data_IF_922984250172
#
_entry.id   IF_922984250172
#
_cell.length_a   1.000
_cell.length_b   1.000
_cell.length_c   1.000
_cell.angle_alpha   90.00
_cell.angle_beta   90.00
_cell.angle_gamma   90.00
#
_symmetry.space_group_name_H-M   'P 1'
#
loop_
_entity.id
_entity.type
_entity.pdbx_description
1 polymer ?
#
# COMPACT_ATOMS: atom_id res chain seq x y z
N UNK A 1 -8.56 -19.67 -10.40
CA UNK A 1 -8.64 -20.03 -9.16
C UNK A 1 -9.30 -19.40 -8.33
N UNK A 2 -10.25 -19.60 -7.41
CA UNK A 2 -11.00 -18.90 -6.57
C UNK A 2 -10.48 -18.63 -4.84
N UNK A 3 -10.30 -17.66 -4.02
CA UNK A 3 -10.14 -17.07 -2.73
C UNK A 3 -11.00 -17.45 -1.52
N UNK A 4 -10.99 -18.52 -0.99
CA UNK A 4 -11.30 -19.05 0.40
C UNK A 4 -10.96 -17.91 1.33
N UNK A 5 -12.06 -17.54 1.98
CA UNK A 5 -11.24 -17.11 3.27
C UNK A 5 -12.40 -17.58 4.89
N UNK A 6 -11.18 -17.42 5.46
CA UNK A 6 -12.02 -18.29 7.38
C UNK A 6 -12.30 -17.12 8.07
N UNK A 7 -13.71 -17.08 7.79
CA UNK A 7 -14.07 -15.80 9.17
C UNK A 7 -14.60 -16.30 10.12
N UNK A 8 -14.94 -17.79 10.65
CA UNK A 8 -15.51 -18.15 11.45
C UNK A 8 -15.42 -18.20 12.56
N UNK A 9 -14.36 -17.81 13.58
CA UNK A 9 -14.22 -17.77 14.73
C UNK A 9 -14.95 -16.94 15.91
N UNK A 10 -14.78 -16.82 17.11
CA UNK A 10 -15.21 -15.68 18.03
C UNK A 10 -14.59 -14.45 18.37
N UNK A 11 -13.08 -14.62 18.06
CA UNK A 11 -12.22 -13.23 18.13
C UNK A 11 -12.55 -12.69 19.06
N UNK A 12 -12.55 -13.21 20.27
CA UNK A 12 -12.61 -13.07 21.52
C UNK A 12 -11.56 -11.96 22.39
N UNK A 13 -10.05 -11.71 21.85
CA UNK A 13 -9.16 -10.38 22.26
C UNK A 13 -9.11 -9.59 21.62
N UNK A 14 -9.87 -9.05 20.74
CA UNK A 14 -10.20 -7.95 20.16
C UNK A 14 -11.31 -7.63 20.49
N UNK A 15 -12.36 -8.42 21.17
CA UNK A 15 -13.78 -7.67 21.60
C UNK A 15 -13.60 -6.53 22.69
N UNK A 16 -12.75 -6.92 23.59
CA UNK A 16 -13.43 -5.63 24.66
C UNK A 16 -13.10 -4.17 23.77
N UNK A 17 -12.19 -4.27 22.96
CA UNK A 17 -11.84 -2.90 21.90
C UNK A 17 -13.00 -2.61 21.15
N UNK A 18 -13.39 -3.77 20.45
CA UNK A 18 -14.12 -3.22 19.17
C UNK A 18 -15.88 -4.43 19.52
N UNK A 19 -17.01 -3.42 19.08
CA UNK A 19 -18.20 -3.59 19.06
C UNK A 19 -18.27 -4.36 17.39
N UNK A 20 -17.71 -5.63 17.53
CA UNK A 20 -18.04 -5.76 16.33
C UNK A 20 -17.02 -6.98 16.29
N UNK A 21 -17.60 -8.05 15.17
CA UNK A 21 -16.67 -9.03 14.84
C UNK A 21 -15.32 -9.55 14.45
N UNK A 22 -14.11 -9.97 14.51
CA UNK A 22 -12.58 -9.84 14.40
C UNK A 22 -12.77 -9.56 12.96
N UNK A 23 -13.49 -10.05 12.00
CA UNK A 23 -13.14 -10.00 10.35
C UNK A 23 -13.50 -8.16 10.00
N UNK A 24 -14.40 -7.95 11.12
CA UNK A 24 -15.65 -6.30 10.57
C UNK A 24 -14.60 -5.58 11.48
N UNK A 25 -13.36 -5.43 12.02
CA UNK A 25 -13.01 -4.53 12.83
C UNK A 25 -12.23 -3.72 11.61
N UNK A 26 -12.55 -2.33 11.76
CA UNK A 26 -12.08 -1.23 10.87
C UNK A 26 -10.53 -1.20 11.33
N UNK A 27 -9.72 -1.28 10.14
CA UNK A 27 -8.34 -1.05 10.24
C UNK A 27 -7.97 0.16 9.13
N UNK A 28 -7.91 1.31 9.71
CA UNK A 28 -7.47 2.53 8.99
C UNK A 28 -8.67 2.62 7.43
N UNK A 29 -9.76 2.72 7.91
CA UNK A 29 -11.20 3.07 7.08
C UNK A 29 -11.68 1.30 6.44
N UNK A 30 -10.98 0.31 6.48
CA UNK A 30 -11.47 -0.30 5.67
C UNK A 30 -11.57 -1.87 7.01
N UNK A 31 -12.58 -2.62 6.97
CA UNK A 31 -12.52 -4.04 7.84
C UNK A 31 -11.37 -4.93 7.59
N UNK A 32 -11.19 -5.36 8.50
CA UNK A 32 -9.72 -6.66 7.95
C UNK A 32 -10.33 -7.18 6.65
N UNK A 33 -11.20 -7.88 6.89
CA UNK A 33 -11.84 -9.06 5.41
C UNK A 33 -12.28 -8.00 4.45
N UNK A 34 -12.47 -7.34 5.03
CA UNK A 34 -12.65 -6.15 3.06
C UNK A 34 -10.97 -5.92 2.30
N UNK A 35 -10.13 -5.57 3.79
CA UNK A 35 -8.97 -5.24 2.80
C UNK A 35 -8.06 -6.66 2.36
N UNK A 36 -8.75 -7.59 2.89
CA UNK A 36 -8.09 -8.92 2.35
C UNK A 36 -8.60 -9.16 0.93
N UNK A 37 -9.85 -9.19 0.96
CA UNK A 37 -10.77 -8.96 -0.22
C UNK A 37 -10.70 -8.48 -1.33
N UNK A 38 -9.88 -7.05 -1.19
CA UNK A 38 -9.58 -5.90 -1.88
C UNK A 38 -8.23 -6.50 -2.75
N UNK A 39 -7.72 -6.63 -1.81
CA UNK A 39 -6.12 -7.08 -1.61
C UNK A 39 -5.90 -8.06 -2.89
N UNK A 40 -6.53 -9.15 -2.86
CA UNK A 40 -6.78 -10.40 -3.53
C UNK A 40 -7.39 -9.90 -4.88
N UNK A 41 -8.38 -8.71 -4.96
CA UNK A 41 -9.15 -8.69 -6.07
C UNK A 41 -7.61 -7.63 -7.13
N UNK A 42 -7.00 -7.09 -6.77
CA UNK A 42 -5.87 -6.38 -7.16
C UNK A 42 -5.16 -6.82 -7.68
N UNK A 43 -4.61 -8.59 -7.11
CA UNK A 43 -4.11 -9.64 -7.93
C UNK A 43 -4.59 -10.32 -9.26
N UNK A 44 -6.22 -9.74 -9.33
CA UNK A 44 -6.74 -10.48 -10.44
C UNK A 44 -7.97 -11.55 -9.80
N UNK A 45 -8.28 -11.76 -8.32
CA UNK A 45 -9.14 -12.51 -8.02
C UNK A 45 -10.61 -12.41 -7.98
N UNK A 46 -11.58 -12.61 -8.23
CA UNK A 46 -12.68 -11.62 -8.46
C UNK A 46 -13.56 -12.91 -7.48
N UNK A 47 -13.57 -14.19 -7.43
CA UNK A 47 -14.57 -14.65 -7.06
C UNK A 47 -14.00 -15.54 -5.68
N UNK A 48 -14.91 -14.75 -4.33
CA UNK A 48 -14.64 -15.25 -3.37
C UNK A 48 -15.53 -15.69 -2.48
N UNK A 49 -15.25 -17.39 -1.75
CA UNK A 49 -16.23 -18.14 -0.91
C UNK A 49 -15.65 -17.84 0.88
N UNK A 50 -16.59 -17.33 1.24
CA UNK A 50 -16.20 -17.15 2.72
C UNK A 50 -16.60 -18.14 3.58
N UNK A 51 -15.99 -18.57 4.39
CA UNK A 51 -16.30 -19.34 5.66
C UNK A 51 -16.76 -18.66 6.60
N UNK A 52 -18.12 -18.99 6.91
CA UNK A 52 -18.64 -18.17 8.39
C UNK A 52 -19.06 -19.03 8.86
N UNK A 53 -18.94 -18.66 10.81
CA UNK A 53 -19.30 -19.63 11.46
C UNK A 53 -19.69 -18.77 12.85
N UNK A 54 -19.39 -18.33 13.86
CA UNK A 54 -19.91 -17.93 14.69
C UNK A 54 -20.64 -16.34 14.38
N UNK A 55 -20.48 -15.69 13.78
CA UNK A 55 -20.74 -14.27 13.20
C UNK A 55 -21.57 -14.05 11.68
N UNK A 56 -22.07 -15.65 11.24
CA UNK A 56 -22.61 -15.39 10.34
C UNK A 56 -23.65 -14.73 9.17
N UNK A 57 -24.47 -14.06 10.23
CA UNK A 57 -25.09 -13.06 9.64
C UNK A 57 -24.64 -11.61 9.58
N UNK A 58 -23.98 -10.86 10.54
CA UNK A 58 -23.58 -9.92 10.56
C UNK A 58 -22.07 -10.10 9.34
N UNK A 59 -21.53 -10.81 9.15
CA UNK A 59 -20.64 -10.59 7.95
C UNK A 59 -21.30 -10.76 6.43
N UNK A 60 -22.33 -11.10 6.45
CA UNK A 60 -23.11 -11.68 5.11
C UNK A 60 -23.84 -10.32 5.34
N UNK A 61 -24.25 -9.71 5.70
CA UNK A 61 -24.97 -8.03 5.70
C UNK A 61 -24.07 -7.60 5.80
N UNK A 62 -23.02 -7.15 6.26
CA UNK A 62 -21.95 -6.08 5.74
C UNK A 62 -21.79 -6.10 4.41
N UNK A 63 -20.90 -7.57 3.95
CA UNK A 63 -20.17 -7.75 2.89
C UNK A 63 -20.97 -7.95 1.79
N UNK A 64 -22.42 -8.41 2.26
CA UNK A 64 -23.11 -8.38 0.45
C UNK A 64 -22.85 -9.19 -0.11
N UNK A 65 -23.29 -9.81 -1.69
CA UNK A 65 -22.87 -10.35 -2.40
C UNK A 65 -21.26 -10.19 -3.09
N UNK A 66 -21.13 -8.86 -2.55
CA UNK A 66 -19.39 -8.29 -3.04
C UNK A 66 -19.66 -7.31 -4.06
N UNK A 67 -20.34 -6.53 -4.18
CA UNK A 67 -20.65 -5.92 -5.90
C UNK A 67 -20.51 -4.58 -5.70
N UNK A 68 -20.36 -4.56 -4.45
CA UNK A 68 -19.54 -2.60 -3.53
C UNK A 68 -18.18 -3.27 -4.13
N UNK A 69 -17.32 -4.04 -4.04
CA UNK A 69 -16.22 -4.43 -3.92
C UNK A 69 -15.92 -4.74 -5.25
N UNK A 70 -16.57 -4.67 -6.09
CA UNK A 70 -16.33 -5.52 -7.64
C UNK A 70 -15.82 -6.73 -7.72
N UNK A 71 -16.36 -7.39 -6.87
CA UNK A 71 -16.14 -9.23 -6.59
C UNK A 71 -17.35 -9.63 -6.43
N UNK A 72 -17.36 -11.29 -6.52
CA UNK A 72 -18.75 -11.99 -6.21
C UNK A 72 -18.22 -12.86 -4.86
N UNK A 73 -18.97 -12.94 -3.94
CA UNK A 73 -18.87 -13.63 -2.48
C UNK A 73 -20.31 -14.49 -2.35
N UNK A 74 -19.52 -15.44 -2.21
CA UNK A 74 -20.42 -16.89 -1.68
C UNK A 74 -19.77 -17.10 -0.22
N UNK A 75 -21.05 -17.29 0.17
CA UNK A 75 -21.12 -17.72 1.53
C UNK A 75 -20.91 -19.41 1.76
N UNK A 76 -20.45 -20.08 2.58
CA UNK A 76 -20.74 -21.25 3.43
C UNK A 76 -20.56 -21.40 5.00
N UNK A 77 -21.42 -21.87 5.67
CA UNK A 77 -21.82 -21.82 6.82
C UNK A 77 -20.90 -23.28 7.47
N UNK A 78 -20.08 -22.94 8.94
CA UNK A 78 -19.67 -24.01 9.44
C UNK A 78 -20.27 -24.44 10.80
N UNK A 79 -20.72 -24.79 10.93
CA UNK A 79 -21.57 -25.81 12.13
C UNK A 79 -21.33 -25.82 13.01
N UNK A 80 -19.71 -26.39 12.73
CA UNK A 80 -18.05 -27.19 13.68
C UNK A 80 -17.45 -26.08 14.33
N UNK A 81 -17.93 -24.87 13.53
CA UNK A 81 -16.62 -23.93 13.65
C UNK A 81 -15.94 -23.88 15.30
N UNK A 82 -16.09 -24.17 16.30
CA UNK A 82 -15.59 -24.34 17.31
C UNK A 82 -14.52 -25.73 17.24
N UNK A 83 -14.86 -26.54 16.59
CA UNK A 83 -13.65 -27.80 16.80
C UNK A 83 -12.42 -27.38 15.78
N UNK A 84 -11.96 -26.14 14.64
CA UNK A 84 -10.91 -25.81 14.64
C UNK A 84 -10.82 -25.16 13.10
N UNK A 85 -9.77 -24.44 12.98
CA UNK A 85 -9.57 -23.92 11.43
C UNK A 85 -9.22 -24.57 10.07
N UNK A 86 -9.17 -26.09 10.59
CA UNK A 86 -9.19 -26.81 9.58
C UNK A 86 -10.39 -27.22 9.67
N UNK A 87 -11.69 -27.61 10.16
CA UNK A 87 -12.81 -28.02 10.00
C UNK A 87 -13.23 -26.73 8.70
N UNK A 88 -13.02 -25.80 9.33
CA UNK A 88 -14.03 -24.46 8.64
C UNK A 88 -13.22 -24.21 7.63
N UNK A 89 -11.68 -24.50 7.37
CA UNK A 89 -11.68 -24.88 5.59
C UNK A 89 -12.19 -26.00 4.76
N UNK A 90 -11.71 -27.26 5.69
CA UNK A 90 -12.82 -28.51 4.49
C UNK A 90 -14.50 -27.84 4.70
N UNK A 91 -15.15 -27.12 5.15
CA UNK A 91 -16.48 -26.59 4.70
C UNK A 91 -16.56 -26.12 3.31
N UNK A 92 -15.46 -25.88 2.88
CA UNK A 92 -15.24 -25.87 0.96
C UNK A 92 -15.31 -26.59 0.41
N UNK A 93 -15.14 -27.92 1.03
CA UNK A 93 -15.78 -29.97 -0.02
C UNK A 93 -16.80 -28.90 -0.49
N UNK A 94 -18.32 -28.59 -0.03
CA UNK A 94 -19.46 -28.68 -0.22
C UNK A 94 -19.23 -27.95 -1.88
N UNK A 95 -18.60 -27.27 -2.17
CA UNK A 95 -18.74 -26.07 -3.50
C UNK A 95 -17.15 -26.35 -4.19
N UNK A 96 -16.05 -27.13 -4.19
CA UNK A 96 -15.28 -27.24 -4.50
C UNK A 96 -15.34 -27.79 -6.13
N UNK A 97 -14.38 -27.24 -7.26
CA UNK A 97 -14.55 -28.00 -8.38
C UNK A 97 -13.10 -28.65 -8.64
N UNK A 98 -13.50 -30.12 -8.66
CA UNK A 98 -12.66 -30.83 -9.20
C UNK A 98 -10.93 -30.37 -9.84
N UNK A 99 -10.13 -31.04 -9.73
CA UNK A 99 -8.93 -30.18 -10.30
C UNK A 99 -8.66 -28.72 -9.81
N UNK A 100 -9.40 -27.45 -9.18
CA UNK A 100 -9.51 -26.72 -8.79
C UNK A 100 -8.19 -26.20 -8.05
N UNK A 101 -7.34 -25.47 -7.91
CA UNK A 101 -6.50 -24.72 -7.70
C UNK A 101 -7.07 -23.21 -6.29
N UNK A 102 -6.82 -22.95 -5.29
CA UNK A 102 -7.91 -21.94 -4.82
C UNK A 102 -6.83 -21.74 -3.49
N UNK A 103 -6.94 -19.86 -3.64
CA UNK A 103 -6.34 -19.69 -2.20
C UNK A 103 -6.90 -19.62 -1.11
N UNK A 104 -6.50 -19.70 -0.04
CA UNK A 104 -6.91 -20.21 1.48
C UNK A 104 -6.37 -19.42 2.30
N UNK A 105 -6.73 -18.08 2.87
CA UNK A 105 -6.77 -17.42 3.84
C UNK A 105 -7.51 -17.14 5.09
N UNK A 106 -7.10 -16.14 6.05
CA UNK A 106 -7.26 -15.91 7.22
C UNK A 106 -8.19 -14.65 6.88
N UNK A 107 -9.28 -14.12 7.47
CA UNK A 107 -9.89 -13.17 7.62
C UNK A 107 -8.92 -11.85 8.55
N UNK A 108 -8.39 -12.24 9.27
CA UNK A 108 -7.70 -11.30 10.55
C UNK A 108 -5.99 -11.06 9.94
N UNK A 109 -5.60 -12.01 8.65
CA UNK A 109 -4.00 -11.95 8.59
C UNK A 109 -3.93 -10.88 7.18
N UNK A 110 -3.10 -9.47 7.62
CA UNK A 110 -3.15 -9.01 6.73
C UNK A 110 -1.99 -8.62 6.24
N UNK A 111 -1.35 -8.47 4.35
CA UNK A 111 -0.58 -9.03 3.63
C UNK A 111 -0.25 -7.53 2.89
N UNK A 112 0.88 -7.29 2.65
CA UNK A 112 1.41 -6.65 1.74
C UNK A 112 1.49 -6.77 0.25
N UNK A 113 1.33 -5.80 -0.49
CA UNK A 113 0.52 -6.13 -1.71
C UNK A 113 1.90 -7.30 -2.78
N UNK A 114 3.21 -6.66 -2.52
CA UNK A 114 3.90 -7.01 -3.40
C UNK A 114 4.16 -9.03 -2.86
N UNK A 115 4.00 -9.07 -1.66
CA UNK A 115 3.99 -10.71 -1.02
C UNK A 115 2.86 -11.64 -1.74
N UNK A 116 1.86 -10.96 -1.81
CA UNK A 116 0.44 -11.39 -2.54
C UNK A 116 0.88 -11.71 -4.03
N UNK A 117 1.26 -10.72 -4.60
CA UNK A 117 1.85 -11.14 -6.50
C UNK A 117 3.14 -12.02 -6.32
N UNK A 118 3.86 -12.20 -5.65
CA UNK A 118 5.17 -13.17 -5.68
C UNK A 118 4.31 -14.26 -5.25
N UNK A 119 3.73 -14.13 -4.42
CA UNK A 119 2.94 -15.82 -4.22
C UNK A 119 2.42 -16.50 -5.36
N UNK A 120 1.49 -15.62 -5.57
CA UNK A 120 0.59 -16.16 -6.32
C UNK A 120 1.29 -16.04 -8.09
N UNK A 121 2.22 -15.99 -8.26
CA UNK A 121 3.31 -16.15 -9.54
C UNK A 121 3.83 -17.73 -8.89
N UNK A 122 4.37 -17.45 -7.59
CA UNK A 122 4.69 -19.19 -6.97
C UNK A 122 3.65 -19.92 -7.24
N UNK A 123 2.56 -20.00 -7.21
CA UNK A 123 1.15 -20.34 -7.27
C UNK A 123 1.21 -21.38 -8.42
N UNK A 124 1.73 -20.70 -9.48
CA UNK A 124 1.21 -21.39 -10.89
C UNK A 124 2.77 -22.35 -11.29
N UNK A 125 3.26 -23.07 -10.60
CA UNK A 125 4.77 -23.60 -10.23
C UNK A 125 4.07 -24.68 -9.53
N UNK A 126 3.26 -24.66 -8.59
CA UNK A 126 3.06 -26.22 -7.77
C UNK A 126 2.01 -27.13 -8.41
N UNK A 127 2.73 -28.61 -8.57
CA UNK A 127 1.33 -29.71 -8.72
C UNK A 127 0.32 -29.49 -7.97
N UNK A 128 -0.60 -30.27 -9.10
CA UNK A 128 -2.17 -30.97 -8.69
C UNK A 128 -1.79 -31.77 -7.23
N UNK A 129 -1.06 -32.12 -6.34
CA UNK A 129 -0.94 -33.00 -5.62
C UNK A 129 0.32 -32.40 -4.41
N UNK A 130 0.43 -31.17 -4.78
CA UNK A 130 1.08 -30.20 -3.49
C UNK A 130 0.68 -29.28 -3.07
N UNK A 131 0.77 -28.54 -1.92
CA UNK A 131 0.31 -27.61 -0.95
C UNK A 131 1.23 -26.42 -0.94
N UNK A 132 1.08 -25.12 -1.44
CA UNK A 132 1.91 -23.66 -1.44
C UNK A 132 1.52 -22.80 -0.40
N UNK A 133 2.67 -23.07 0.83
CA UNK A 133 1.87 -22.14 2.28
C UNK A 133 3.42 -21.00 2.24
N UNK A 134 2.95 -19.73 2.38
CA UNK A 134 3.66 -18.48 2.54
C UNK A 134 3.75 -18.47 3.89
N UNK A 135 5.50 -18.16 4.18
CA UNK A 135 6.19 -18.64 5.30
C UNK A 135 7.06 -17.95 5.25
N UNK A 136 7.63 -17.18 6.90
CA UNK A 136 8.47 -16.31 7.20
C UNK A 136 9.69 -16.90 8.07
N UNK A 137 11.03 -16.50 7.02
CA UNK A 137 12.22 -16.98 7.55
C UNK A 137 12.95 -15.82 8.16
N UNK A 138 12.27 -14.97 8.08
CA UNK A 138 12.78 -12.98 9.07
C UNK A 138 12.44 -13.36 10.21
N UNK A 139 12.83 -14.32 10.95
CA UNK A 139 12.40 -14.60 12.57
C UNK A 139 12.33 -13.05 13.29
N UNK A 140 13.53 -11.91 13.30
CA UNK A 140 13.37 -10.91 13.63
C UNK A 140 11.97 -9.86 13.42
N UNK A 141 11.89 -10.31 12.21
CA UNK A 141 10.88 -9.51 11.82
C UNK A 141 9.22 -9.65 12.22
N UNK A 142 8.74 -11.12 12.72
CA UNK A 142 7.78 -11.39 13.45
C UNK A 142 7.64 -11.02 14.40
N UNK A 143 6.31 -10.03 14.24
CA UNK A 143 5.34 -9.26 16.07
C UNK A 143 5.51 -10.59 16.63
N UNK A 144 4.76 -11.74 16.98
CA UNK A 144 4.58 -12.26 18.12
C UNK A 144 4.86 -14.14 17.52
N UNK A 145 6.43 -13.78 18.15
CA UNK A 145 7.15 -15.37 17.61
C UNK A 145 6.23 -16.42 18.37
N UNK A 146 5.79 -16.30 19.27
CA UNK A 146 5.76 -17.19 20.01
C UNK A 146 4.04 -18.02 20.13
N UNK A 147 3.06 -16.50 19.71
CA UNK A 147 1.82 -17.12 19.07
C UNK A 147 1.61 -18.20 17.74
N UNK A 148 2.80 -17.91 17.02
CA UNK A 148 3.31 -18.49 15.41
C UNK A 148 3.33 -19.75 15.33
N UNK A 149 2.25 -20.46 14.69
CA UNK A 149 2.81 -21.43 14.19
C UNK A 149 4.17 -21.95 13.35
N UNK A 150 5.18 -22.67 14.14
CA UNK A 150 6.60 -22.50 13.53
C UNK A 150 6.66 -23.59 12.85
N UNK A 151 7.63 -23.72 11.92
CA UNK A 151 8.18 -24.55 11.04
C UNK A 151 9.47 -24.96 10.88
N UNK A 152 9.84 -26.22 10.80
CA UNK A 152 10.93 -26.29 9.98
C UNK A 152 10.71 -26.74 8.79
N UNK A 153 11.61 -26.04 7.93
CA UNK A 153 11.81 -26.04 6.63
C UNK A 153 13.48 -27.07 6.02
N UNK A 154 13.14 -27.60 5.26
CA UNK A 154 14.22 -27.95 4.69
C UNK A 154 14.25 -27.91 2.64
N UNK A 155 14.97 -26.87 2.48
CA UNK A 155 15.06 -26.09 1.12
C UNK A 155 13.78 -25.08 0.47
N UNK A 156 12.56 -25.41 0.13
CA UNK A 156 11.26 -25.15 -0.18
C UNK A 156 10.34 -25.93 0.14
N UNK A 157 10.12 -27.08 1.07
CA UNK A 157 9.59 -28.00 1.60
C UNK A 157 9.42 -27.53 3.30
N UNK A 158 8.57 -27.53 3.34
CA UNK A 158 7.82 -27.96 4.70
C UNK A 158 8.23 -29.61 5.66
N UNK A 159 8.68 -29.53 6.65
CA UNK A 159 9.07 -31.28 7.49
C UNK A 159 8.00 -31.36 8.12
N UNK A 160 8.20 -30.10 9.25
CA UNK A 160 6.87 -30.21 10.38
C UNK A 160 6.82 -28.72 10.88
N UNK A 161 5.37 -28.84 11.12
CA UNK A 161 4.93 -27.49 11.41
C UNK A 161 4.29 -27.64 13.04
N UNK A 162 4.28 -26.52 14.19
CA UNK A 162 3.26 -26.86 15.12
C UNK A 162 3.55 -25.47 15.98
N UNK A 163 2.76 -25.19 17.07
CA UNK A 163 3.16 -23.93 18.00
C UNK A 163 4.50 -23.91 18.75
N UNK A 164 4.34 -25.54 19.39
CA UNK A 164 5.21 -26.01 20.11
C UNK A 164 6.65 -26.41 19.65
N UNK A 165 7.03 -26.10 18.25
CA UNK A 165 8.14 -26.91 17.87
C UNK A 165 9.32 -25.92 18.22
N UNK A 166 10.08 -26.74 18.91
CA UNK A 166 11.37 -25.86 19.31
C UNK A 166 12.53 -26.11 18.46
N UNK A 167 12.81 -27.03 17.23
CA UNK A 167 13.68 -27.06 15.88
C UNK A 167 12.88 -26.32 14.91
N UNK A 168 12.97 -24.72 14.62
CA UNK A 168 12.10 -24.72 13.36
C UNK A 168 13.47 -23.89 12.74
N UNK A 169 12.70 -23.11 11.94
CA UNK A 169 13.97 -22.07 11.19
C UNK A 169 12.47 -20.88 10.12
N UNK A 170 11.79 -21.22 10.22
CA UNK A 170 10.39 -20.04 9.89
C UNK A 170 9.18 -20.45 10.59
N UNK A 171 8.02 -19.32 10.17
CA UNK A 171 6.50 -19.41 10.66
C UNK A 171 5.64 -19.65 9.68
N UNK A 172 4.67 -20.12 10.04
CA UNK A 172 3.34 -19.80 8.90
C UNK A 172 2.81 -18.51 8.95
N UNK A 173 2.35 -18.03 7.69
CA UNK A 173 1.69 -16.88 7.47
C UNK A 173 0.78 -16.89 7.27
N UNK A 174 -0.17 -18.25 7.39
CA UNK A 174 -1.72 -18.08 7.34
C UNK A 174 -2.61 -18.32 5.73
N UNK A 175 -1.41 -18.20 4.50
CA UNK A 175 -1.64 -17.98 3.61
C UNK A 175 -1.36 -18.92 2.79
N UNK A 176 -2.56 -19.55 2.21
CA UNK A 176 -2.27 -21.01 1.02
C UNK A 176 -2.25 -20.93 -0.26
N UNK A 177 -1.94 -22.30 -1.43
CA UNK A 177 -2.52 -22.25 -2.46
C UNK A 177 -2.91 -23.94 -2.22
N UNK A 178 -4.09 -24.24 -2.29
CA UNK A 178 -4.58 -25.07 -1.74
C UNK A 178 -5.28 -26.03 -2.98
N UNK A 179 -4.90 -26.88 -3.47
CA UNK A 179 -5.71 -27.97 -4.47
C UNK A 179 -6.49 -29.56 -3.61
N UNK A 180 -7.13 -30.28 -4.22
CA UNK A 180 -7.76 -31.32 -3.99
C UNK A 180 -7.13 -32.01 -2.67
N UNK A 181 -5.81 -31.95 -3.00
CA UNK A 181 -4.63 -32.78 -1.58
C UNK A 181 -4.69 -32.19 -0.94
N UNK A 182 -4.65 -30.79 -0.38
CA UNK A 182 -5.00 -30.28 1.11
C UNK A 182 -6.69 -30.90 1.72
N UNK A 183 -8.02 -30.96 0.39
CA UNK A 183 -8.87 -31.36 1.00
C UNK A 183 -8.87 -33.04 1.54
N UNK A 184 -8.25 -33.49 1.52
CA UNK A 184 -7.92 -35.29 1.08
C UNK A 184 -7.04 -35.12 2.59
N UNK A 185 -6.40 -34.31 2.90
CA UNK A 185 -5.25 -33.96 3.86
C UNK A 185 -6.62 -33.70 5.17
N UNK A 186 -7.19 -33.04 4.82
CA UNK A 186 -8.10 -32.22 6.03
C UNK A 186 -9.09 -33.39 6.49
N UNK A 187 -9.38 -34.03 5.50
CA UNK A 187 -10.65 -34.99 5.46
C UNK A 187 -10.07 -36.28 6.87
N UNK A 188 -8.64 -36.66 6.41
CA UNK A 188 -7.58 -37.26 7.00
C UNK A 188 -7.12 -37.22 8.44
N UNK A 189 -6.91 -35.83 8.36
CA UNK A 189 -6.66 -35.07 9.76
C UNK A 189 -8.17 -35.49 10.72
N UNK A 190 -9.48 -35.10 10.33
CA UNK A 190 -10.92 -34.84 10.81
C UNK A 190 -11.02 -36.08 11.28
N UNK A 191 -10.86 -37.41 10.99
CA UNK A 191 -11.64 -38.36 10.62
C UNK A 191 -10.35 -38.74 12.31
N UNK A 192 -9.20 -38.52 12.21
CA UNK A 192 -8.22 -38.61 13.85
C UNK A 192 -8.50 -38.21 15.02
N UNK A 193 -9.31 -37.15 14.81
CA UNK A 193 -9.90 -36.14 15.77
C UNK A 193 -8.68 -34.83 15.90
N UNK A 194 -8.53 -34.65 14.58
CA UNK A 194 -7.01 -33.84 14.63
C UNK A 194 -7.80 -32.42 13.82
N UNK A 195 -8.00 -31.39 14.26
CA UNK A 195 -8.44 -30.28 13.72
C UNK A 195 -8.23 -29.19 13.14
N UNK A 196 -6.72 -28.78 13.11
CA UNK A 196 -6.47 -27.33 12.87
C UNK A 196 -6.03 -27.54 11.82
N UNK A 197 -5.58 -26.88 10.71
CA UNK A 197 -4.94 -26.69 9.54
C UNK A 197 -3.75 -27.32 9.18
N UNK A 198 -3.12 -26.68 10.71
CA UNK A 198 -1.44 -27.21 10.63
C UNK A 198 -1.55 -28.96 10.56
N UNK A 199 -2.25 -30.06 11.04
CA UNK A 199 -2.52 -31.06 11.35
C UNK A 199 -2.68 -31.64 9.49
N UNK A 200 -3.45 -31.05 8.67
CA UNK A 200 -3.85 -31.57 7.38
C UNK A 200 -2.31 -30.91 6.77
N UNK A 201 -1.60 -29.67 6.85
CA UNK A 201 -0.39 -29.68 6.30
C UNK A 201 0.49 -30.44 6.66
N UNK A 202 0.66 -31.06 8.44
CA UNK A 202 1.31 -31.92 8.70
C UNK A 202 1.53 -33.13 7.59
N UNK A 203 0.45 -34.18 7.54
CA UNK A 203 0.15 -34.86 6.64
C UNK A 203 0.88 -34.81 5.38
N UNK A 204 0.26 -33.65 4.55
CA UNK A 204 1.07 -33.35 3.30
C UNK A 204 2.77 -33.60 3.21
N UNK A 205 3.32 -32.50 4.47
CA UNK A 205 4.73 -32.41 4.83
C UNK A 205 5.50 -33.95 4.75
N UNK A 206 4.82 -35.05 6.20
CA UNK A 206 5.37 -36.17 5.69
C UNK A 206 5.46 -36.71 4.49
N UNK A 207 5.00 -36.48 3.35
CA UNK A 207 5.32 -36.77 2.08
C UNK A 207 5.76 -36.22 1.50
N UNK A 208 6.29 -35.33 1.74
CA UNK A 208 7.17 -34.25 0.70
C UNK A 208 6.17 -33.51 -0.25
N UNK A 209 4.89 -33.34 0.05
CA UNK A 209 3.62 -32.52 -0.67
C UNK A 209 3.54 -30.51 -0.07
N UNK A 210 4.64 -30.76 0.95
CA UNK A 210 4.15 -28.97 1.50
C UNK A 210 5.13 -28.13 1.24
N UNK A 211 5.14 -27.12 0.16
CA UNK A 211 5.77 -26.31 -0.60
C UNK A 211 5.65 -25.14 0.21
N UNK A 212 6.58 -24.38 -0.01
CA UNK A 212 6.98 -23.44 0.89
C UNK A 212 7.50 -21.88 0.20
N UNK A 213 6.55 -20.82 0.18
CA UNK A 213 7.04 -19.24 -0.40
C UNK A 213 7.53 -18.91 0.67
N UNK A 214 9.15 -18.11 0.46
CA UNK A 214 9.55 -17.32 1.59
C UNK A 214 9.05 -15.71 1.12
N UNK A 215 8.46 -15.81 2.13
CA UNK A 215 8.09 -14.25 2.26
C UNK A 215 9.17 -12.73 2.44
N UNK A 216 8.87 -12.02 1.45
CA UNK A 216 9.87 -10.60 1.10
C UNK A 216 9.03 -9.60 1.57
N UNK A 217 8.10 -9.54 1.94
CA UNK A 217 6.93 -8.27 2.57
C UNK A 217 6.29 -8.51 3.75
N UNK A 218 6.11 -7.31 4.36
CA UNK A 218 5.51 -7.14 5.42
C UNK A 218 3.62 -8.74 5.48
N UNK A 219 3.48 -8.98 6.66
CA UNK A 219 2.47 -9.75 6.81
C UNK A 219 2.40 -9.35 8.22
N UNK A 220 1.22 -9.28 9.10
CA UNK A 220 0.77 -9.64 10.50
C UNK A 220 -0.94 -10.34 10.22
N UNK A 221 -0.85 -11.47 11.92
CA UNK A 221 -1.95 -11.73 12.23
C UNK A 221 -2.50 -10.88 13.40
N UNK A 222 -3.67 -9.99 13.00
CA UNK A 222 -4.16 -8.86 14.01
C UNK A 222 -5.00 -9.74 15.13
N UNK A 223 -4.58 -10.24 15.95
CA UNK A 223 -4.89 -11.25 17.03
C UNK A 223 -5.44 -10.40 18.24
N UNK A 224 -5.07 -9.24 18.76
CA UNK A 224 -5.14 -8.47 19.98
C UNK A 224 -4.92 -6.88 20.01
N UNK A 225 -5.24 -5.93 20.79
CA UNK A 225 -5.01 -4.81 20.65
C UNK A 225 -3.79 -4.59 20.11
N UNK A 226 -2.64 -5.11 20.36
CA UNK A 226 -1.56 -4.37 20.53
C UNK A 226 -0.59 -5.08 19.31
N UNK A 227 -1.16 -5.99 18.38
CA UNK A 227 -0.94 -6.34 16.99
C UNK A 227 -1.84 -5.73 16.05
N UNK A 228 -3.02 -5.12 16.52
CA UNK A 228 -3.69 -3.95 15.87
C UNK A 228 -3.22 -3.12 15.69
N UNK A 229 -2.72 -2.17 16.82
CA UNK A 229 -1.84 -1.03 16.52
C UNK A 229 -0.22 -0.97 15.58
N UNK A 230 0.50 -2.63 15.92
CA UNK A 230 1.16 -2.76 14.99
C UNK A 230 1.23 -2.78 14.01
N UNK A 231 -0.15 -3.45 13.14
CA UNK A 231 -0.48 -3.28 11.59
C UNK A 231 -1.17 -1.81 11.45
N UNK A 232 -1.75 -1.07 12.26
CA UNK A 232 -2.01 0.24 12.17
C UNK A 232 -0.19 1.21 11.44
N UNK A 233 0.65 0.43 12.20
CA UNK A 233 2.11 1.38 12.07
C UNK A 233 2.44 0.71 10.82
N UNK A 234 2.88 -0.44 10.45
CA UNK A 234 2.95 -1.10 9.29
C UNK A 234 2.37 -0.67 7.94
N UNK A 235 1.84 -0.30 8.05
CA UNK A 235 0.12 -0.86 7.04
C UNK A 235 0.58 1.37 6.50
N UNK A 236 0.58 1.72 7.23
CA UNK A 236 0.41 3.44 7.29
C UNK A 236 2.32 3.61 6.38
N UNK A 237 3.53 2.63 7.15
CA UNK A 237 4.69 2.49 6.67
C UNK A 237 4.82 2.17 5.12
N UNK A 238 3.97 1.22 4.76
CA UNK A 238 4.10 0.48 3.68
C UNK A 238 3.22 1.35 2.51
N UNK A 239 2.96 2.89 2.82
CA UNK A 239 2.14 3.29 1.51
C UNK A 239 2.91 4.56 1.04
N UNK A 240 4.06 4.59 1.88
CA UNK A 240 5.20 5.46 1.28
C UNK A 240 5.97 4.79 0.08
N UNK A 241 6.03 5.23 -1.27
CA UNK A 241 6.52 4.91 -2.13
C UNK A 241 7.85 5.03 -2.23
N UNK A 242 8.91 3.90 -3.00
CA UNK A 242 10.29 3.60 -3.00
C UNK A 242 10.96 4.66 -3.53
N UNK A 243 10.30 5.63 -4.32
CA UNK A 243 11.00 6.34 -5.73
C UNK A 243 10.35 7.85 -5.24
N UNK A 244 10.05 8.18 -4.01
CA UNK A 244 10.11 9.38 -3.18
C UNK A 244 10.42 10.43 -3.65
N UNK A 245 10.71 11.70 -3.63
CA UNK A 245 12.06 12.77 -3.87
C UNK A 245 12.45 13.12 -2.08
N UNK A 246 13.72 13.42 -2.24
CA UNK A 246 14.32 13.75 -0.95
C UNK A 246 13.56 14.29 0.30
N UNK A 247 12.63 15.54 -0.30
CA UNK A 247 12.03 16.10 1.26
C UNK A 247 10.65 15.38 1.16
N UNK A 248 10.11 14.67 -0.02
CA UNK A 248 9.33 13.67 0.54
C UNK A 248 9.42 12.64 1.57
N UNK A 249 10.70 11.96 0.90
CA UNK A 249 10.83 11.02 2.28
C UNK A 249 11.26 11.16 3.62
N UNK A 250 12.18 12.33 3.73
CA UNK A 250 13.00 12.95 4.74
C UNK A 250 11.75 13.67 5.62
N UNK A 251 10.97 14.42 5.10
CA UNK A 251 10.22 15.37 5.41
C UNK A 251 8.78 15.34 5.51
N UNK A 252 8.58 15.27 4.37
CA UNK A 252 6.78 15.28 3.95
C UNK A 252 6.20 14.25 4.30
N UNK A 253 7.03 12.72 4.63
CA UNK A 253 6.02 11.55 4.86
C UNK A 253 6.09 11.34 6.37
N UNK A 254 6.68 12.39 7.33
CA UNK A 254 6.32 12.32 8.82
C UNK A 254 4.76 12.90 9.01
N UNK A 255 4.83 13.75 8.14
CA UNK A 255 3.03 14.89 8.81
C UNK A 255 2.16 14.41 7.85
N UNK A 256 2.31 13.72 6.00
CA UNK A 256 1.18 13.39 5.94
C UNK A 256 0.71 11.83 5.92
N UNK A 257 1.77 11.16 6.67
CA UNK A 257 1.17 9.50 6.98
C UNK A 257 0.34 9.85 8.47
N UNK A 258 0.94 11.14 9.26
CA UNK A 258 -0.20 11.24 10.37
C UNK A 258 -1.59 11.84 10.30
N UNK A 259 -1.63 12.34 9.05
CA UNK A 259 -2.63 13.34 8.58
C UNK A 259 -3.47 12.04 7.86
N UNK A 260 -3.26 10.98 6.80
CA UNK A 260 -3.79 9.58 6.47
C UNK A 260 -4.09 9.15 7.35
N UNK A 261 -3.79 8.52 8.85
CA UNK A 261 -3.57 7.71 10.09
C UNK A 261 -5.64 8.21 10.29
N UNK A 262 -5.32 9.69 10.45
CA UNK A 262 -6.89 10.44 10.93
C UNK A 262 -8.03 10.39 9.54
N UNK A 263 -7.22 11.01 8.39
CA UNK A 263 -8.48 10.68 7.41
C UNK A 263 -9.24 9.68 6.94
N UNK A 264 -8.00 8.51 7.24
CA UNK A 264 -8.46 7.46 6.57
C UNK A 264 -9.69 6.84 7.54
N UNK A 265 -10.01 7.26 8.25
CA UNK A 265 -11.32 6.82 9.19
C UNK A 265 -12.29 7.62 8.42
N UNK A 266 -12.52 8.93 7.67
CA UNK A 266 -13.30 9.55 7.33
C UNK A 266 -13.88 9.30 6.11
N UNK A 267 -15.03 9.61 5.50
CA UNK A 267 -15.68 9.48 3.85
C UNK A 267 -15.12 10.56 3.42
N UNK A 268 -14.01 10.61 3.40
CA UNK A 268 -13.19 11.52 2.04
C UNK A 268 -12.78 11.04 0.86
N UNK A 269 -12.89 11.00 -0.13
CA UNK A 269 -11.86 10.52 -1.60
C UNK A 269 -10.64 11.06 -1.86
N UNK A 270 -9.91 10.51 -2.43
CA UNK A 270 -8.15 11.22 -2.81
C UNK A 270 -8.75 12.23 -3.48
N UNK A 271 -9.45 12.97 -4.47
CA UNK A 271 -9.55 13.57 -5.44
C UNK A 271 -9.91 14.98 -4.41
N UNK A 272 -10.81 14.62 -3.53
CA UNK A 272 -10.98 15.94 -2.50
C UNK A 272 -9.85 16.37 -1.89
N UNK A 273 -8.88 15.29 -1.38
CA UNK A 273 -7.85 15.60 -0.78
C UNK A 273 -6.63 16.64 -1.92
N UNK A 274 -7.09 16.28 -3.42
CA UNK A 274 -6.09 17.20 -4.07
C UNK A 274 -6.96 18.18 -4.18
N UNK A 275 -7.57 18.72 -4.51
CA UNK A 275 -8.55 20.02 -4.20
C UNK A 275 -7.82 20.37 -3.34
N UNK A 276 -7.92 20.15 -1.73
CA UNK A 276 -7.63 20.82 -0.93
C UNK A 276 -6.25 21.01 -0.85
N UNK A 277 -5.29 20.28 -1.64
CA UNK A 277 -4.12 20.41 -1.55
C UNK A 277 -3.80 21.82 -2.75
N UNK A 278 -4.21 21.96 -3.62
CA UNK A 278 -4.24 22.94 -4.75
C UNK A 278 -5.16 24.64 -4.34
N UNK A 279 -6.10 23.90 -3.37
CA UNK A 279 -6.47 25.37 -2.78
C UNK A 279 -5.82 25.99 -1.51
N UNK A 280 -4.69 24.92 -0.80
CA UNK A 280 -3.74 25.28 -0.14
C UNK A 280 -2.69 26.11 -0.84
N UNK A 281 -2.22 25.66 -1.88
CA UNK A 281 -1.31 26.03 -2.56
C UNK A 281 -1.53 27.49 -3.22
N UNK A 282 -2.99 27.62 -3.59
CA UNK A 282 -3.56 28.81 -4.40
C UNK A 282 -3.66 29.89 -2.84
N UNK A 283 -3.78 29.76 -1.84
CA UNK A 283 -3.90 30.51 -0.60
C UNK A 283 -2.30 30.82 -0.36
N UNK A 284 -1.58 30.28 -0.67
CA UNK A 284 -0.22 30.72 -0.70
C UNK A 284 0.48 31.37 -1.78
N UNK A 285 0.05 31.40 -3.07
CA UNK A 285 0.48 31.98 -3.84
C UNK A 285 -0.60 33.66 -3.56
N UNK A 286 -1.46 33.50 -2.81
CA UNK A 286 -2.27 34.66 -2.87
C UNK A 286 -1.65 35.69 -1.73
N UNK A 287 -1.15 34.49 -0.63
CA UNK A 287 0.11 35.38 0.42
C UNK A 287 0.63 35.58 0.11
N UNK A 288 1.65 35.18 -1.18
CA UNK A 288 2.77 35.70 -1.58
C UNK A 288 2.65 37.36 -2.59
N UNK A 289 1.47 37.15 -3.47
CA UNK A 289 0.87 38.47 -4.02
C UNK A 289 0.91 39.57 -3.13
N UNK A 290 0.67 39.11 -1.60
CA UNK A 290 0.03 40.41 -1.20
C UNK A 290 1.09 40.38 0.21
N UNK A 291 2.58 40.25 -0.03
CA UNK A 291 3.71 40.48 0.79
C UNK A 291 4.24 39.13 1.74
N UNK A 292 2.66 38.66 2.23
CA UNK A 292 2.56 37.53 3.21
C UNK A 292 3.76 36.48 2.98
N UNK A 293 4.94 36.79 2.83
CA UNK A 293 5.95 35.54 2.37
C UNK A 293 6.70 34.82 3.34
N UNK A 294 6.25 34.97 4.41
CA UNK A 294 6.32 33.71 5.56
C UNK A 294 5.16 32.68 5.38
N UNK A 295 4.10 33.13 5.29
CA UNK A 295 2.95 32.75 5.44
C UNK A 295 2.63 31.77 3.80
N UNK A 296 3.05 32.31 2.98
CA UNK A 296 3.03 31.97 1.68
C UNK A 296 3.79 30.78 1.39
N UNK A 297 5.06 30.85 2.16
CA UNK A 297 6.17 29.93 2.18
C UNK A 297 5.80 28.74 3.16
N UNK A 298 5.33 29.03 4.14
CA UNK A 298 4.74 28.26 4.80
C UNK A 298 3.55 27.20 4.29
N UNK A 299 2.30 27.89 3.41
CA UNK A 299 1.44 27.30 3.01
C UNK A 299 1.62 26.77 1.85
N UNK A 300 2.79 26.71 0.99
CA UNK A 300 3.18 26.21 -0.08
C UNK A 300 4.29 24.77 0.45
N UNK A 301 4.59 24.98 1.39
CA UNK A 301 4.92 23.47 2.11
C UNK A 301 4.07 22.69 2.33
N UNK A 302 2.92 23.10 3.00
CA UNK A 302 1.91 22.25 3.40
C UNK A 302 1.27 21.80 2.56
N UNK A 303 0.57 22.45 1.56
CA UNK A 303 0.37 22.09 0.11
C UNK A 303 1.41 20.49 -0.19
N UNK A 304 2.40 20.60 -0.30
CA UNK A 304 3.09 19.69 -0.15
C UNK A 304 3.13 18.22 0.11
N UNK A 305 3.04 18.95 1.77
CA UNK A 305 2.36 17.56 2.87
C UNK A 305 1.02 16.92 2.07
N UNK A 306 0.07 17.64 2.02
CA UNK A 306 -1.03 17.40 1.84
C UNK A 306 -1.19 16.60 0.60
N UNK A 307 -0.46 17.18 -0.63
CA UNK A 307 -0.13 16.41 -1.61
C UNK A 307 -0.21 14.97 -1.49
N UNK A 308 0.78 14.59 -0.68
CA UNK A 308 1.15 12.99 -0.75
C UNK A 308 0.24 12.19 -0.33
N UNK A 309 -1.06 12.74 0.59
CA UNK A 309 -2.02 12.27 1.54
C UNK A 309 -3.10 11.96 0.19
N UNK A 310 -3.33 12.46 -0.47
CA UNK A 310 -4.25 11.90 -1.45
C UNK A 310 -3.64 10.25 -2.05
N UNK A 311 -2.73 9.95 -2.62
CA UNK A 311 -1.91 9.08 -3.11
C UNK A 311 -1.74 7.84 -1.88
N UNK A 312 -1.42 8.25 -0.90
CA UNK A 312 -1.74 7.54 0.46
C UNK A 312 -3.03 6.64 0.50
N UNK A 313 -3.46 7.67 0.78
CA UNK A 313 -5.66 7.22 0.78
C UNK A 313 -5.54 6.37 -0.21
N UNK A 314 -5.68 6.98 -1.44
CA UNK A 314 -6.14 6.09 -2.81
C UNK A 314 -5.52 4.70 -2.83
N UNK A 315 -3.92 4.49 -2.15
CA UNK A 315 -3.71 3.40 -1.82
C UNK A 315 -4.03 2.43 -0.85
N UNK A 316 -4.35 3.36 0.46
CA UNK A 316 -4.85 2.64 1.32
C UNK A 316 -6.41 2.04 1.47
N UNK A 317 -7.47 2.67 0.54
CA UNK A 317 -8.65 2.38 0.29
C UNK A 317 -8.69 1.79 -1.22
N UNK A 318 -7.39 1.54 -1.73
CA UNK A 318 -8.09 0.91 -3.15
C UNK A 318 -9.04 1.52 -4.02
N UNK A 319 -8.56 2.82 -3.77
CA UNK A 319 -9.47 4.02 -4.86
C UNK A 319 -8.56 4.72 -5.66
N UNK A 320 -7.60 3.87 -6.69
CA UNK A 320 -6.37 4.37 -7.11
C UNK A 320 -7.58 4.54 -8.72
N UNK A 321 -7.16 5.45 -9.58
CA UNK A 321 -7.98 5.78 -10.96
C UNK A 321 -6.63 6.23 -11.36
N UNK A 322 -6.74 5.89 -13.27
CA UNK A 322 -6.08 6.66 -13.67
C UNK A 322 -6.35 8.15 -14.21
N UNK A 323 -7.77 8.83 -13.74
CA UNK A 323 -8.34 9.66 -13.86
C UNK A 323 -7.99 10.82 -12.21
N UNK A 324 -7.76 10.29 -11.63
CA UNK A 324 -7.21 10.59 -10.39
C UNK A 324 -5.81 11.08 -10.19
N UNK A 325 -4.92 10.62 -10.82
CA UNK A 325 -3.67 10.57 -11.15
C UNK A 325 -3.20 11.79 -12.58
N UNK A 326 -4.17 11.32 -13.14
CA UNK A 326 -4.13 12.79 -14.12
C UNK A 326 -5.35 14.34 -13.51
N UNK A 327 -5.62 14.21 -12.66
CA UNK A 327 -6.60 15.22 -12.01
C UNK A 327 -5.53 16.11 -11.13
N UNK A 328 -4.72 15.05 -9.92
CA UNK A 328 -3.66 15.40 -9.53
C UNK A 328 -2.47 15.79 -9.99
N UNK A 329 -1.72 15.69 -11.00
CA UNK A 329 -0.60 15.64 -12.18
C UNK A 329 -1.01 17.50 -12.57
N UNK A 330 -2.25 17.46 -13.34
CA UNK A 330 -2.62 18.60 -13.76
C UNK A 330 -2.78 19.70 -12.77
N UNK A 331 -3.54 19.68 -11.54
CA UNK A 331 -3.81 20.75 -10.58
C UNK A 331 -2.50 21.61 -9.89
N UNK A 332 -1.60 20.37 -10.02
CA UNK A 332 -0.16 20.76 -9.22
C UNK A 332 0.76 21.46 -10.39
N UNK A 333 0.47 21.40 -11.53
CA UNK A 333 1.06 22.20 -12.82
C UNK A 333 0.10 23.52 -12.33
N UNK A 334 -0.90 24.12 -12.20
CA UNK A 334 -1.47 25.04 -11.70
C UNK A 334 -1.25 25.89 -10.73
N UNK A 335 -1.05 24.71 -9.47
CA UNK A 335 -0.70 25.47 -7.69
C UNK A 335 0.60 25.42 -8.51
N UNK A 336 1.33 24.83 -8.73
CA UNK A 336 2.97 25.77 -8.73
C UNK A 336 2.91 26.88 -9.70
N UNK A 337 2.55 27.42 -10.81
CA UNK A 337 2.68 28.17 -11.78
C UNK A 337 1.60 29.19 -10.72
N UNK A 338 0.80 29.27 -10.19
CA UNK A 338 -0.44 30.25 -9.36
C UNK A 338 1.00 30.83 -8.06
N UNK A 339 2.13 29.96 -7.92
CA UNK A 339 3.38 30.52 -6.17
C UNK A 339 4.32 30.75 -7.19
N UNK A 340 4.47 30.64 -8.11
CA UNK A 340 5.54 31.65 -9.27
C UNK A 340 5.41 33.11 -9.38
N UNK A 341 4.00 33.04 -9.92
CA UNK A 341 2.96 33.80 -10.45
C UNK A 341 2.86 35.19 -8.86
N UNK A 342 2.31 34.66 -7.95
CA UNK A 342 2.45 35.42 -6.75
C UNK A 342 3.38 35.93 -6.25
N UNK A 343 4.82 34.97 -6.35
CA UNK A 343 5.89 35.37 -6.28
C UNK A 343 6.79 37.10 -7.15
N UNK A 344 6.39 36.51 -8.48
CA UNK A 344 6.56 37.87 -9.25
C UNK A 344 5.88 38.85 -9.10
N UNK A 345 4.41 38.62 -9.05
CA UNK A 345 3.62 39.81 -8.75
C UNK A 345 3.86 40.91 -7.72
N UNK A 346 4.28 40.32 -6.39
CA UNK A 346 4.76 40.99 -5.04
C UNK A 346 5.70 41.86 -5.39
N UNK A 347 7.00 40.97 -5.82
CA UNK A 347 8.59 41.85 -6.79
C UNK A 347 8.08 42.59 -7.52
N UNK A 348 7.23 42.50 -8.62
CA UNK A 348 7.16 43.47 -9.71
C UNK A 348 5.92 44.51 -9.09
N UNK A 349 5.17 44.73 -8.34
CA UNK A 349 4.43 45.72 -7.65
C UNK A 349 5.27 46.79 -6.97
N UNK A 350 6.54 46.02 -6.38
CA UNK A 350 7.32 47.12 -5.83
C UNK A 350 8.67 47.75 -6.41
N UNK A 351 9.23 46.67 -7.12
CA UNK A 351 10.15 47.12 -8.14
C UNK A 351 10.16 47.40 -9.52
N UNK A 352 8.96 47.67 -10.57
CA UNK A 352 8.89 47.72 -11.71
C UNK A 352 9.80 47.29 -12.96
N UNK A 353 10.18 46.44 -12.34
CA UNK A 353 11.73 46.04 -13.30
C UNK A 353 11.48 44.63 -13.85
N UNK A 354 11.43 45.04 -15.08
CA UNK A 354 11.76 44.09 -16.40
C UNK A 354 12.51 42.75 -16.23
N UNK A 355 13.37 42.67 -15.33
CA UNK A 355 14.07 41.99 -15.01
C UNK A 355 13.86 40.38 -14.23
N UNK A 356 12.75 41.00 -13.27
CA UNK A 356 11.78 40.07 -12.31
C UNK A 356 10.81 39.13 -13.18
N UNK A 357 10.27 40.09 -14.04
CA UNK A 357 9.39 39.22 -15.42
C UNK A 357 10.19 38.70 -16.09
N UNK A 358 11.53 38.75 -16.43
CA UNK A 358 12.64 37.77 -17.31
C UNK A 358 12.49 36.89 -16.26
N UNK A 359 12.99 36.94 -14.93
CA UNK A 359 13.04 35.24 -14.16
C UNK A 359 11.74 34.57 -13.79
N UNK A 360 10.70 35.32 -13.64
CA UNK A 360 9.51 34.72 -13.92
C UNK A 360 9.07 34.18 -14.53
N UNK A 361 9.65 34.39 -16.32
CA UNK A 361 9.27 33.80 -17.26
C UNK A 361 9.90 32.51 -17.26
N UNK A 362 11.51 32.94 -16.90
CA UNK A 362 12.24 31.18 -17.07
C UNK A 362 12.21 30.63 -15.93
N UNK A 363 11.13 30.64 -14.40
CA UNK A 363 11.01 29.97 -13.72
C UNK A 363 9.98 29.41 -13.96
N UNK A 364 8.29 29.78 -14.18
CA UNK A 364 7.09 29.30 -15.19
C UNK A 364 7.77 28.34 -16.06
N UNK A 365 8.69 28.78 -17.17
CA UNK A 365 9.15 27.73 -18.42
C UNK A 365 9.95 26.64 -17.65
N UNK A 366 10.36 26.30 -16.76
CA UNK A 366 11.07 25.67 -16.58
C UNK A 366 10.68 24.80 -15.34
N UNK A 367 9.68 25.33 -14.49
CA UNK A 367 9.04 23.75 -13.50
C UNK A 367 8.56 23.03 -13.99
N UNK A 368 7.87 22.73 -15.22
CA UNK A 368 6.95 22.18 -15.75
C UNK A 368 7.76 20.55 -16.35
N UNK A 369 8.78 21.60 -17.01
CA UNK A 369 10.18 20.74 -17.92
C UNK A 369 10.88 19.28 -17.00
N UNK A 370 10.47 19.29 -15.92
CA UNK A 370 11.41 17.99 -14.99
C UNK A 370 10.16 16.89 -15.42
N UNK A 371 8.83 17.19 -15.02
CA UNK A 371 7.72 16.46 -15.60
C UNK A 371 7.56 16.04 -17.01
N UNK A 372 7.64 17.01 -17.85
CA UNK A 372 7.76 17.07 -18.99
C UNK A 372 8.39 15.76 -19.55
N UNK A 373 10.20 15.91 -19.50
CA UNK A 373 10.96 15.16 -19.82
C UNK A 373 10.64 14.34 -19.26
N UNK A 374 10.23 13.06 -17.76
CA UNK A 374 10.03 12.14 -17.37
C UNK A 374 8.54 11.95 -18.22
N UNK A 375 7.37 12.25 -18.61
CA UNK A 375 6.92 12.00 -19.52
C UNK A 375 7.04 11.55 -21.13
N UNK A 376 7.54 12.62 -21.32
CA UNK A 376 8.48 11.86 -23.06
C UNK A 376 8.98 10.95 -23.13
N UNK A 377 10.20 11.00 -21.92
CA UNK A 377 10.96 9.30 -21.88
C UNK A 377 10.14 8.49 -21.83
N UNK A 378 9.10 8.54 -20.98
CA UNK A 378 8.43 7.18 -20.66
C UNK A 378 7.70 7.02 -21.82
N UNK A 379 7.02 7.64 -22.43
CA UNK A 379 6.07 7.80 -24.00
C UNK A 379 7.37 7.05 -24.99
N UNK A 380 8.52 7.55 -24.72
CA UNK A 380 9.69 7.24 -26.41
C UNK A 380 10.05 5.96 -25.87
N UNK A 381 10.77 5.58 -24.75
CA UNK A 381 11.57 4.13 -24.50
C UNK A 381 10.13 3.06 -23.54
N UNK A 382 8.85 3.72 -23.40
CA UNK A 382 8.18 2.35 -22.78
C UNK A 382 8.25 2.39 -21.28
N UNK A 383 9.15 2.82 -20.74
CA UNK A 383 9.91 3.18 -19.24
C UNK A 383 9.80 3.73 -18.81
N UNK A 384 9.33 3.94 -17.34
CA UNK A 384 9.61 5.66 -16.44
C UNK A 384 10.78 5.96 -16.36
N UNK A 385 11.30 6.83 -16.73
CA UNK A 385 12.37 7.85 -15.92
C UNK A 385 12.46 7.37 -14.28
N UNK A 386 13.72 7.15 -14.27
CA UNK A 386 13.89 6.70 -12.69
C UNK A 386 15.13 7.70 -12.33
N UNK A 387 15.09 8.63 -11.15
CA UNK A 387 15.98 9.54 -10.82
C UNK A 387 17.48 8.84 -10.01
N UNK A 388 16.65 7.53 -9.35
CA UNK A 388 17.72 7.40 -8.49
C UNK A 388 18.50 6.69 -9.15
N UNK A 389 18.38 5.90 -10.58
CA UNK A 389 18.97 5.16 -11.39
C UNK A 389 19.54 5.90 -12.60
N UNK A 390 19.16 6.93 -13.26
CA UNK A 390 19.64 7.73 -14.04
C UNK A 390 20.27 9.13 -13.58
N UNK A 391 19.90 9.79 -12.56
CA UNK A 391 20.21 11.58 -12.21
C UNK A 391 21.52 11.13 -11.48
N UNK A 392 21.94 10.44 -10.96
CA UNK A 392 23.68 9.60 -10.25
C UNK A 392 23.35 10.93 -9.11
N UNK A 393 24.61 11.87 -8.81
CA UNK A 393 24.80 12.42 -8.08
C UNK A 393 23.70 13.77 -8.01
N UNK A 394 23.50 13.97 -9.38
CA UNK A 394 22.36 15.31 -9.60
C UNK A 394 21.18 14.82 -9.31
N UNK A 395 20.89 13.90 -8.77
CA UNK A 395 19.49 13.66 -7.62
C UNK A 395 19.21 14.50 -6.55
N UNK A 396 20.12 15.10 -5.77
CA UNK A 396 19.92 15.87 -5.32
C UNK A 396 19.99 17.05 -4.97
N UNK A 397 19.90 17.48 -6.45
CA UNK A 397 19.48 19.25 -6.81
C UNK A 397 17.75 18.53 -6.68
N UNK A 398 17.32 19.81 -5.91
CA UNK A 398 15.96 19.52 -5.03
C UNK A 398 14.90 20.31 -6.27
N UNK A 399 14.87 19.62 -7.88
CA UNK A 399 14.17 20.03 -8.67
C UNK A 399 13.11 19.36 -8.84
N UNK A 400 12.87 18.22 -8.06
CA UNK A 400 11.36 17.61 -7.97
C UNK A 400 10.26 18.42 -7.06
N UNK A 401 9.50 18.92 -7.39
CA UNK A 401 7.91 19.54 -6.95
C UNK A 401 8.42 19.93 -5.19
N UNK A 402 8.28 18.25 -4.74
CA UNK A 402 8.68 18.58 -2.99
C UNK A 402 9.95 19.29 -2.80
N UNK A 403 10.81 19.54 -3.88
CA UNK A 403 12.13 20.11 -3.87
C UNK A 403 11.76 21.76 -3.62
N UNK A 404 11.44 21.78 -5.33
CA UNK A 404 10.78 23.25 -5.30
C UNK A 404 10.07 23.88 -4.55
N UNK A 405 9.10 23.28 -3.74
CA UNK A 405 8.05 23.99 -2.83
C UNK A 405 8.72 23.97 -1.22
N UNK A 406 9.98 23.09 -1.06
CA UNK A 406 10.56 23.49 0.38
C UNK A 406 11.39 24.58 0.07
N UNK A 407 12.14 24.88 -0.92
CA UNK A 407 13.25 26.04 -1.55
C UNK A 407 12.00 27.44 -1.24
N UNK A 408 10.78 27.39 -1.87
CA UNK A 408 9.66 28.22 -1.67
C UNK A 408 9.48 28.44 -0.63
N UNK A 409 9.55 27.34 0.44
CA UNK A 409 9.20 27.97 2.01
C UNK A 409 10.33 28.44 2.31
N UNK A 410 11.23 28.28 1.85
CA UNK A 410 13.22 28.26 2.60
C UNK A 410 12.75 30.30 2.05
N UNK A 411 12.19 30.41 0.77
CA UNK A 411 12.13 31.78 0.52
C UNK A 411 11.43 32.56 1.34
N UNK A 412 10.23 32.54 1.58
CA UNK A 412 9.34 32.83 2.41
C UNK A 412 9.46 32.98 3.71
N UNK A 413 10.47 32.22 4.49
CA UNK A 413 10.68 32.51 5.71
C UNK A 413 12.08 33.75 6.04
N UNK A 414 12.40 33.12 4.91
CA UNK A 414 14.01 34.52 5.01
C UNK A 414 13.75 35.99 4.45
N UNK A 415 12.63 35.81 3.40
CA UNK A 415 11.65 37.07 3.40
C UNK A 415 12.76 37.04 1.72
N UNK A 416 13.28 36.37 1.03
CA UNK A 416 14.16 36.13 -0.13
C UNK A 416 13.43 35.88 -1.40
N UNK A 417 12.52 36.49 -1.78
CA UNK A 417 11.40 35.89 -2.99
C UNK A 417 12.29 36.48 -4.39
N UNK A 418 13.11 37.33 -4.43
CA UNK A 418 13.75 36.95 -5.95
C UNK A 418 15.08 35.99 -5.70
N UNK A 419 15.50 36.04 -4.48
CA UNK A 419 16.64 34.38 -4.69
C UNK A 419 15.87 33.39 -4.85
N UNK A 420 14.85 33.21 -4.66
CA UNK A 420 13.86 31.97 -4.96
C UNK A 420 13.48 32.25 -5.98
N UNK A 421 13.05 33.09 -7.01
CA UNK A 421 12.18 32.90 -8.05
C UNK A 421 13.72 32.33 -8.94
N UNK A 422 14.90 33.57 -8.69
CA UNK A 422 16.42 32.79 -9.06
C UNK A 422 16.80 31.71 -9.45
N UNK A 423 16.65 30.70 -8.40
CA UNK A 423 17.14 29.55 -7.65
C UNK A 423 15.98 28.61 -9.04
N UNK A 424 14.84 28.80 -8.24
CA UNK A 424 13.48 27.94 -9.19
C UNK A 424 14.18 27.85 -10.82
N UNK A 425 13.98 28.92 -11.07
CA UNK A 425 14.77 28.68 -12.73
C UNK A 425 15.54 28.24 -12.98
N UNK A 426 16.93 28.28 -12.19
CA UNK A 426 18.21 27.66 -12.46
C UNK A 426 18.24 26.27 -12.38
N UNK A 427 17.77 26.18 -11.15
CA UNK A 427 17.17 24.86 -10.80
C UNK A 427 16.89 24.10 -11.61
N UNK A 428 15.45 24.16 -12.22
CA UNK A 428 14.53 23.47 -12.96
C UNK A 428 15.31 23.44 -14.38
N UNK A 429 15.79 24.18 -15.27
CA UNK A 429 16.46 24.81 -16.29
C UNK A 429 17.91 23.28 -16.04
N UNK A 430 18.68 23.63 -15.13
CA UNK A 430 19.89 22.50 -15.27
C UNK A 430 19.43 21.19 -14.89
N UNK A 431 18.60 21.03 -14.18
CA UNK A 431 18.08 19.56 -14.05
C UNK A 431 17.20 18.98 -15.41
N UNK A 432 16.76 19.82 -16.49
CA UNK A 432 16.05 19.52 -17.43
C UNK A 432 17.64 19.09 -18.48
N UNK A 433 18.58 19.75 -18.59
CA UNK A 433 19.78 19.69 -19.22
C UNK A 433 20.81 18.33 -18.96
N UNK A 434 20.78 18.28 -17.83
CA UNK A 434 21.65 16.94 -17.03
C UNK A 434 20.55 15.74 -17.81
N UNK A 435 19.77 15.82 -17.52
CA UNK A 435 18.48 14.68 -18.02
C UNK A 435 18.58 13.94 -19.34
N UNK A 436 18.69 15.60 -20.35
CA UNK A 436 18.78 15.70 -22.02
C UNK A 436 19.82 14.45 -22.11
N UNK A 437 21.04 15.14 -21.41
CA UNK A 437 22.60 14.67 -21.47
C UNK A 437 22.42 13.09 -21.49
N UNK A 438 21.84 12.54 -20.07
CA UNK A 438 21.98 11.32 -19.66
C UNK A 438 21.35 10.40 -20.87
N UNK A 439 19.72 10.73 -20.93
CA UNK A 439 19.31 10.30 -21.85
C UNK A 439 19.91 10.12 -23.31
N UNK A 440 21.06 11.11 -23.80
CA UNK A 440 21.73 11.05 -24.69
C UNK A 440 22.40 9.40 -24.40
N UNK A 441 22.70 8.84 -23.24
CA UNK A 441 23.28 8.03 -23.29
C UNK A 441 23.07 6.50 -23.46
N UNK A 442 21.25 6.82 -23.43
CA UNK A 442 20.60 5.50 -23.29
C UNK A 442 19.78 5.59 -24.17
N UNK A 443 19.64 6.39 -24.97
CA UNK A 443 18.95 6.58 -26.42
C UNK A 443 20.27 6.11 -27.46
#
# INVERSE_FOLDING_TARGET
MRAVILAAGEGKRLRPYFDRPKPLVHLLGLSLIERNILSLRECGIKDFVIITGCYAEEIRDYLGDGKRLGVNIKYLHNEDWQLGNGVSAYTFHKDYQQDEEFILMMSDHIFGMNLLKTFITDAQKIKENELLIAADRRLEKVFDLNECTKIKAERDYAIKLGKKLCDFNAVDCGLFIGTGALLDALVKAISQGCYTLTDAVNILASSGRAKLHFVNDFWIDVDDYESYQQCKKVLLRSLVPEKDGFISHYFNRRFSLMITGILARMKITPNQITVISFLTAAGAALCFALGGHLYGGLLAQLSSVIDGVDGEIARLKFQKTSYGALFDSILDRYADFMIVLGLAYSLNFTTNSTSVLLVAAAALTGVPMSMLFKEKFHSLIGEPYLPEIYDGIFRYIPANRDGRLFIVMLGGIFNQPLATLVILAAVAHIQTFIRLYQARRLM
#
